data_IF_723265455155
#
_entry.id   IF_723265455155
#
_cell.length_a   1.000
_cell.length_b   1.000
_cell.length_c   1.000
_cell.angle_alpha   90.00
_cell.angle_beta   90.00
_cell.angle_gamma   90.00
#
_symmetry.space_group_name_H-M   'P 1'
#
loop_
_entity.id
_entity.type
_entity.pdbx_description
1 polymer ?
#
# COMPACT_ATOMS: atom_id res chain seq x y z
N UNK A 1 -69.55 -36.39 6.33
CA UNK A 1 -68.83 -35.98 7.56
C UNK A 1 -67.22 -36.48 7.59
N UNK A 2 -66.37 -35.74 7.52
CA UNK A 2 -66.30 -34.47 7.87
C UNK A 2 -65.41 -33.30 6.91
N UNK A 3 -65.48 -32.15 7.07
CA UNK A 3 -65.43 -30.90 6.05
C UNK A 3 -64.14 -29.68 6.82
N UNK A 4 -63.59 -29.34 5.75
CA UNK A 4 -62.50 -28.14 5.85
C UNK A 4 -61.02 -28.56 6.16
N UNK A 5 -59.90 -28.09 6.03
CA UNK A 5 -59.90 -26.58 5.12
C UNK A 5 -58.54 -26.54 4.63
N UNK A 6 -58.54 -25.69 3.11
CA UNK A 6 -57.61 -25.56 2.10
C UNK A 6 -56.58 -25.10 2.42
N UNK A 7 -55.19 -25.02 2.06
CA UNK A 7 -54.34 -23.84 1.38
C UNK A 7 -54.08 -24.25 0.27
N UNK A 8 -54.21 -23.36 -0.60
CA UNK A 8 -53.65 -23.66 -2.35
C UNK A 8 -52.40 -22.75 -2.02
N UNK A 9 -51.13 -23.03 -2.60
CA UNK A 9 -50.36 -22.52 -3.55
C UNK A 9 -49.75 -22.71 -4.69
N UNK A 10 -50.20 -22.46 -6.36
CA UNK A 10 -49.74 -22.91 -7.26
C UNK A 10 -48.22 -23.24 -7.68
N UNK A 11 -47.50 -24.13 -8.10
CA UNK A 11 -46.59 -24.06 -9.17
C UNK A 11 -47.42 -23.72 -10.25
N UNK A 12 -46.42 -22.60 -10.81
CA UNK A 12 -46.86 -22.36 -11.77
C UNK A 12 -45.36 -21.60 -12.53
N UNK A 13 -44.72 -22.29 -13.96
CA UNK A 13 -43.20 -22.36 -14.17
C UNK A 13 -43.10 -20.97 -15.09
N UNK A 14 -41.56 -20.81 -15.02
CA UNK A 14 -41.64 -19.66 -16.07
C UNK A 14 -41.24 -19.97 -17.31
N UNK A 15 -42.29 -20.05 -17.91
CA UNK A 15 -42.43 -20.75 -19.57
C UNK A 15 -43.35 -19.98 -20.52
N UNK A 16 -43.64 -18.78 -20.06
CA UNK A 16 -44.64 -17.87 -20.78
C UNK A 16 -44.39 -16.43 -21.00
N UNK A 17 -44.47 -15.81 -21.74
CA UNK A 17 -44.34 -14.13 -21.84
C UNK A 17 -42.82 -13.49 -22.56
N UNK A 18 -42.60 -13.88 -24.01
CA UNK A 18 -41.90 -13.35 -25.05
C UNK A 18 -43.38 -12.71 -25.66
N UNK A 19 -42.75 -11.64 -25.97
CA UNK A 19 -44.02 -10.23 -26.66
C UNK A 19 -44.76 -9.62 -25.70
N UNK A 20 -44.19 -8.43 -25.57
CA UNK A 20 -45.00 -7.24 -25.80
C UNK A 20 -44.29 -6.36 -25.94
N UNK A 21 -44.33 -5.08 -26.99
CA UNK A 21 -43.65 -3.93 -27.27
C UNK A 21 -44.43 -2.91 -26.65
N UNK A 22 -43.66 -2.64 -25.79
CA UNK A 22 -43.70 -1.25 -25.07
C UNK A 22 -43.00 -0.10 -24.70
N UNK A 23 -42.37 0.92 -25.63
CA UNK A 23 -41.69 2.19 -25.31
C UNK A 23 -42.36 2.64 -24.13
N UNK A 24 -41.10 2.43 -22.77
CA UNK A 24 -40.96 4.24 -21.79
C UNK A 24 -40.30 3.40 -21.01
N UNK A 25 -39.41 4.91 -19.92
CA UNK A 25 -38.41 5.36 -20.43
C UNK A 25 -37.28 4.94 -19.53
N UNK A 26 -36.16 5.73 -20.19
CA UNK A 26 -34.90 5.51 -19.68
C UNK A 26 -35.04 5.78 -17.87
N UNK A 27 -35.29 4.55 -17.12
CA UNK A 27 -34.43 5.17 -15.77
C UNK A 27 -32.81 4.52 -15.89
N UNK A 28 -32.27 5.35 -15.40
CA UNK A 28 -30.85 5.36 -14.74
C UNK A 28 -31.10 5.00 -13.06
N UNK A 29 -31.01 4.09 -12.80
CA UNK A 29 -31.26 3.20 -11.70
C UNK A 29 -29.50 3.13 -11.67
N UNK A 30 -29.17 3.64 -10.85
CA UNK A 30 -27.98 4.05 -9.73
C UNK A 30 -28.22 2.87 -8.55
N UNK A 31 -27.68 1.75 -9.15
CA UNK A 31 -27.67 0.64 -8.49
C UNK A 31 -25.91 0.40 -8.01
N UNK A 32 -26.19 0.96 -6.54
CA UNK A 32 -24.80 1.19 -5.97
C UNK A 32 -24.56 -0.68 -5.25
N UNK A 33 -23.41 -1.01 -6.11
CA UNK A 33 -23.32 -2.44 -6.11
C UNK A 33 -23.00 -3.07 -4.59
N UNK A 34 -23.95 -4.05 -4.80
CA UNK A 34 -24.19 -4.97 -3.80
C UNK A 34 -23.11 -6.07 -4.38
N UNK A 35 -22.46 -6.33 -4.35
CA UNK A 35 -20.98 -6.85 -4.83
C UNK A 35 -21.15 -8.20 -4.06
N UNK A 36 -22.04 -9.19 -4.16
CA UNK A 36 -22.11 -10.71 -3.49
C UNK A 36 -19.97 -11.76 -4.13
N UNK A 37 -19.31 -11.21 -5.09
CA UNK A 37 -18.76 -10.96 -5.65
C UNK A 37 -17.68 -10.54 -4.67
N UNK A 38 -17.12 -10.78 -3.90
CA UNK A 38 -15.58 -10.26 -2.98
C UNK A 38 -14.52 -11.80 -2.92
N UNK A 39 -13.30 -11.29 -3.74
CA UNK A 39 -12.41 -12.29 -3.91
C UNK A 39 -10.90 -11.07 -4.28
N UNK A 40 -10.19 -12.14 -4.21
CA UNK A 40 -8.72 -11.70 -4.52
C UNK A 40 -9.21 -11.60 -5.98
N UNK A 41 -8.82 -10.44 -6.97
CA UNK A 41 -8.57 -10.47 -8.21
C UNK A 41 -7.59 -10.94 -8.82
N UNK A 42 -6.80 -10.62 -8.33
CA UNK A 42 -5.15 -11.20 -8.43
C UNK A 42 -4.87 -12.74 -8.07
N UNK A 43 -6.10 -13.25 -6.83
CA UNK A 43 -5.55 -14.37 -6.57
C UNK A 43 -4.40 -14.78 -6.37
N UNK A 44 -3.60 -15.45 -6.59
CA UNK A 44 -2.40 -16.07 -5.58
C UNK A 44 -1.50 -14.62 -5.42
N UNK A 45 -1.48 -13.68 -6.41
CA UNK A 45 -0.25 -12.88 -6.00
C UNK A 45 -0.35 -11.82 -5.59
N UNK A 46 -1.72 -11.91 -4.57
CA UNK A 46 -1.63 -10.82 -3.90
C UNK A 46 -0.94 -11.41 -2.49
N UNK A 47 -0.38 -12.37 -2.03
CA UNK A 47 0.44 -13.03 -1.24
C UNK A 47 1.96 -12.34 -1.77
N UNK A 48 2.64 -11.86 -2.88
CA UNK A 48 3.45 -11.17 -3.18
C UNK A 48 3.60 -9.75 -1.96
N UNK A 49 2.33 -9.02 -2.00
CA UNK A 49 2.64 -7.51 -1.28
C UNK A 49 2.55 -8.28 -0.16
N UNK A 50 2.87 -7.21 0.70
CA UNK A 50 3.32 -6.94 2.27
C UNK A 50 2.16 -6.70 2.71
N UNK A 51 1.89 -7.06 4.29
CA UNK A 51 0.96 -6.60 4.91
C UNK A 51 0.67 -5.05 4.90
N UNK A 52 1.65 -3.93 4.91
CA UNK A 52 1.53 -2.93 5.17
C UNK A 52 0.47 -2.43 3.52
N UNK A 53 0.48 -3.24 2.57
CA UNK A 53 -0.15 -2.78 1.37
C UNK A 53 -1.60 -3.18 1.39
N UNK A 54 -2.05 -3.77 2.55
CA UNK A 54 -3.41 -3.57 2.57
C UNK A 54 -4.15 -2.72 3.33
N UNK A 55 -3.54 -1.65 3.98
CA UNK A 55 -3.70 -0.70 4.66
C UNK A 55 -3.41 0.72 4.37
N UNK A 56 -3.91 1.86 5.25
CA UNK A 56 -3.24 3.40 4.35
C UNK A 56 -3.43 3.82 2.85
N UNK A 57 -2.84 4.19 2.40
CA UNK A 57 -3.19 4.91 0.77
C UNK A 57 -3.36 3.68 -0.25
N UNK A 58 -2.75 1.90 0.27
CA UNK A 58 -3.22 1.22 -0.44
C UNK A 58 -4.44 0.72 -0.36
N UNK A 59 -4.44 1.20 0.94
CA UNK A 59 -6.58 0.31 0.80
C UNK A 59 -7.80 0.50 -0.35
N UNK A 60 -7.54 2.14 -0.91
CA UNK A 60 -8.23 1.50 -1.98
C UNK A 60 -8.04 0.26 -3.17
N UNK A 61 -6.78 0.20 -3.79
CA UNK A 61 -6.08 -0.59 -4.09
C UNK A 61 -6.21 -2.24 -3.89
N UNK A 62 -5.98 -2.12 -2.87
CA UNK A 62 -5.96 -3.29 -1.85
C UNK A 62 -7.48 -4.05 -2.18
N UNK A 63 -8.25 -3.14 -1.24
CA UNK A 63 -10.12 -3.46 -2.16
C UNK A 63 -10.50 -3.82 -3.42
N UNK A 64 -9.73 -3.49 -4.35
CA UNK A 64 -10.01 -3.82 -5.54
C UNK A 64 -9.36 -5.27 -6.29
N UNK A 65 -8.44 -5.36 -5.48
CA UNK A 65 -7.11 -6.10 -6.62
C UNK A 65 -7.25 -7.85 -5.21
N UNK A 66 -7.42 -7.14 -4.00
CA UNK A 66 -6.86 -8.18 -2.74
C UNK A 66 -7.60 -7.99 -1.35
N UNK A 67 -8.71 -7.79 -1.90
CA UNK A 67 -10.13 -7.64 -0.48
C UNK A 67 -10.10 -8.80 0.06
N UNK A 68 -9.79 -10.03 0.10
CA UNK A 68 -10.13 -11.29 0.85
C UNK A 68 -8.66 -11.62 1.26
N UNK A 69 -7.76 -11.65 0.50
CA UNK A 69 -6.36 -11.43 1.38
C UNK A 69 -6.22 -10.52 2.81
N UNK A 70 -6.66 -9.34 2.45
CA UNK A 70 -5.97 -7.75 3.22
C UNK A 70 -7.58 -7.83 4.05
N UNK A 71 -8.42 -8.61 3.93
CA UNK A 71 -9.45 -8.77 4.81
C UNK A 71 -10.47 -7.74 4.78
N UNK A 72 -10.99 -7.04 3.70
CA UNK A 72 -11.86 -6.22 3.42
C UNK A 72 -13.47 -7.09 2.83
N UNK A 73 -13.22 -8.17 3.11
CA UNK A 73 -14.12 -9.52 2.54
C UNK A 73 -14.92 -9.52 3.89
N UNK A 74 -16.32 -9.78 3.87
CA UNK A 74 -16.64 -10.14 4.70
C UNK A 74 -16.46 -11.95 5.37
N UNK A 75 -15.72 -12.61 4.21
CA UNK A 75 -15.57 -14.32 4.62
C UNK A 75 -13.72 -13.68 4.75
N UNK A 76 -13.55 -14.81 5.54
CA UNK A 76 -12.11 -14.85 6.00
C UNK A 76 -11.26 -15.77 4.96
N UNK A 77 -9.89 -15.88 4.43
CA UNK A 77 -9.07 -16.95 4.01
C UNK A 77 -9.16 -18.03 5.17
N UNK A 78 -9.44 -19.50 4.88
CA UNK A 78 -8.96 -20.61 6.07
C UNK A 78 -7.38 -19.99 6.70
N UNK A 79 -7.92 -20.51 8.31
CA UNK A 79 -6.31 -20.06 8.87
C UNK A 79 -5.72 -21.57 9.35
N UNK A 80 -5.40 -22.31 7.85
CA UNK A 80 -4.59 -23.37 7.93
C UNK A 80 -3.30 -23.48 6.79
N UNK A 81 -2.34 -24.12 7.54
CA UNK A 81 -0.82 -24.28 6.90
C UNK A 81 -1.40 -24.52 5.34
N UNK A 82 -0.75 -24.74 4.19
CA UNK A 82 -0.78 -25.41 2.90
C UNK A 82 -0.26 -26.20 2.81
N UNK A 83 1.01 -26.34 3.33
CA UNK A 83 2.22 -27.81 3.55
C UNK A 83 2.73 -27.57 5.01
N UNK A 84 2.99 -29.22 4.91
CA UNK A 84 3.56 -29.56 6.61
C UNK A 84 4.48 -29.37 7.11
N UNK A 85 5.12 -28.89 6.94
CA UNK A 85 6.89 -28.59 7.29
C UNK A 85 6.54 -27.04 7.40
N UNK A 86 5.78 -26.73 8.00
CA UNK A 86 6.21 -25.12 8.20
C UNK A 86 6.72 -24.73 9.13
N UNK A 87 6.61 -25.50 10.66
CA UNK A 87 7.27 -26.07 11.27
C UNK A 87 8.95 -26.14 11.21
N UNK A 88 9.07 -26.87 10.27
CA UNK A 88 10.88 -26.59 9.91
C UNK A 88 11.56 -25.08 10.18
N UNK A 89 10.47 -24.42 9.44
CA UNK A 89 11.22 -22.88 9.09
C UNK A 89 11.52 -21.55 10.51
N UNK A 90 12.61 -20.99 10.58
CA UNK A 90 12.15 -20.16 11.61
C UNK A 90 11.28 -19.32 11.69
N UNK A 91 10.74 -18.86 12.38
CA UNK A 91 9.44 -17.57 12.59
C UNK A 91 9.98 -16.45 12.13
N UNK A 92 11.03 -15.94 11.96
CA UNK A 92 11.67 -15.00 11.24
C UNK A 92 11.39 -14.75 9.72
N UNK A 93 11.72 -16.62 9.19
CA UNK A 93 11.06 -15.95 7.64
C UNK A 93 9.59 -15.41 7.47
N UNK A 94 8.72 -15.16 8.49
CA UNK A 94 7.11 -14.98 7.99
C UNK A 94 7.55 -13.70 7.77
N UNK A 95 8.31 -12.79 8.47
CA UNK A 95 8.49 -11.00 8.01
C UNK A 95 9.68 -10.63 6.93
N UNK A 96 10.24 -11.70 6.73
CA UNK A 96 11.46 -11.37 6.26
C UNK A 96 11.21 -11.21 4.49
N UNK A 97 11.72 -10.53 3.59
CA UNK A 97 11.09 -9.89 2.21
C UNK A 97 11.32 -11.31 1.19
N UNK A 98 12.16 -11.92 1.26
CA UNK A 98 12.75 -13.08 0.73
C UNK A 98 11.94 -14.66 0.71
N UNK A 99 11.63 -14.57 1.60
CA UNK A 99 10.77 -15.76 2.06
C UNK A 99 9.17 -15.11 2.71
N UNK A 100 8.58 -14.28 2.88
CA UNK A 100 7.46 -13.84 3.09
C UNK A 100 6.53 -13.80 2.07
N UNK A 101 6.71 -13.94 1.20
CA UNK A 101 5.33 -14.05 0.44
C UNK A 101 5.36 -15.55 0.47
N UNK A 102 6.03 -16.45 0.23
CA UNK A 102 6.05 -17.61 0.32
C UNK A 102 5.42 -18.55 1.51
N UNK A 103 5.83 -17.59 3.44
CA UNK A 103 5.24 -17.80 4.05
C UNK A 103 3.91 -17.33 4.57
N UNK A 104 3.55 -16.50 3.58
CA UNK A 104 2.35 -15.40 3.87
C UNK A 104 1.21 -16.54 3.37
N UNK A 105 1.39 -17.44 2.11
CA UNK A 105 0.86 -18.12 1.03
C UNK A 105 0.44 -19.54 1.75
N UNK A 106 1.60 -20.25 2.23
CA UNK A 106 1.79 -21.40 2.46
C UNK A 106 1.75 -21.82 4.19
N UNK A 107 1.84 -20.73 5.10
CA UNK A 107 2.02 -21.02 6.42
C UNK A 107 1.57 -19.98 7.50
N UNK A 108 0.32 -19.75 7.26
CA UNK A 108 -0.46 -18.38 7.89
C UNK A 108 -0.68 -19.31 9.04
N UNK A 109 -1.11 -20.35 9.47
CA UNK A 109 -1.37 -20.52 10.99
C UNK A 109 0.25 -20.73 11.47
N UNK A 110 1.01 -21.38 11.18
CA UNK A 110 2.84 -21.26 11.52
C UNK A 110 3.22 -20.29 11.46
N UNK A 111 3.11 -19.02 10.82
CA UNK A 111 3.05 -17.70 10.92
C UNK A 111 2.68 -16.58 12.09
N UNK A 112 0.97 -17.33 12.25
CA UNK A 112 -0.09 -16.33 13.11
C UNK A 112 -0.78 -15.63 12.32
N UNK A 113 -0.52 -15.66 10.61
CA UNK A 113 -0.89 -15.01 9.74
C UNK A 113 -3.00 -15.06 9.48
N UNK A 114 -3.45 -15.41 10.74
CA UNK A 114 -4.56 -15.98 10.36
C UNK A 114 -5.86 -14.36 10.73
N UNK A 115 -4.96 -14.00 11.28
CA UNK A 115 -5.59 -12.51 11.38
C UNK A 115 -5.38 -11.79 10.16
N UNK A 116 -5.94 -11.08 9.61
CA UNK A 116 -6.08 -10.14 8.54
C UNK A 116 -5.26 -8.77 8.22
N UNK A 117 -4.70 -8.45 7.56
CA UNK A 117 -3.90 -7.14 8.11
C UNK A 117 -4.79 -6.19 8.69
N UNK A 118 -5.74 -5.91 7.68
CA UNK A 118 -6.98 -4.71 8.02
C UNK A 118 -7.43 -5.04 10.08
N UNK A 119 -7.24 -6.25 10.67
CA UNK A 119 -7.35 -6.39 11.96
C UNK A 119 -6.53 -5.53 13.08
N UNK A 120 -4.84 -6.04 12.79
CA UNK A 120 -3.91 -5.34 13.48
C UNK A 120 -3.59 -4.50 13.21
N UNK A 121 -3.58 -3.44 12.03
CA UNK A 121 -3.02 -2.45 11.76
C UNK A 121 -4.36 -1.33 12.03
N UNK A 122 -5.44 -1.67 12.22
CA UNK A 122 -7.11 -0.92 12.97
C UNK A 122 -7.01 -0.83 14.34
N UNK A 123 -6.25 -2.21 14.71
CA UNK A 123 -6.39 -2.48 16.40
C UNK A 123 -5.75 -1.58 17.40
N UNK A 124 -5.23 -0.45 17.23
CA UNK A 124 -4.55 1.07 18.01
C UNK A 124 -5.33 1.23 18.94
N UNK A 125 -5.97 0.39 19.56
CA UNK A 125 -6.97 1.22 20.98
C UNK A 125 -5.72 1.72 21.84
N UNK A 126 -5.07 2.63 21.57
CA UNK A 126 -4.89 3.55 22.39
C UNK A 126 -4.00 3.50 24.02
N UNK A 127 -3.06 3.62 24.34
CA UNK A 127 -2.41 4.35 25.54
C UNK A 127 -2.09 5.72 24.94
N UNK A 128 -2.52 6.53 26.05
CA UNK A 128 -2.41 7.59 25.66
C UNK A 128 -1.25 8.52 25.96
N UNK A 129 -1.11 9.10 24.37
CA UNK A 129 0.34 9.41 24.00
C UNK A 129 0.20 10.71 23.35
N UNK A 130 -0.01 11.88 23.59
CA UNK A 130 -0.07 12.81 22.75
C UNK A 130 1.03 13.29 21.64
N UNK A 131 1.16 12.60 20.24
CA UNK A 131 2.32 12.02 19.28
C UNK A 131 1.14 13.03 18.08
N UNK A 132 1.71 14.24 17.88
CA UNK A 132 1.77 14.76 16.51
C UNK A 132 1.43 14.00 16.15
N UNK A 133 -0.47 14.49 14.76
CA UNK A 133 -0.21 13.54 13.75
C UNK A 133 0.87 13.44 12.90
N UNK A 134 1.05 12.45 12.43
CA UNK A 134 1.78 11.83 11.29
C UNK A 134 0.81 11.68 10.31
N UNK A 135 0.92 12.91 9.26
CA UNK A 135 0.37 13.06 8.30
C UNK A 135 0.16 12.04 7.21
N UNK A 136 -1.09 11.43 7.29
CA UNK A 136 -1.13 9.68 6.24
C UNK A 136 -1.16 10.48 4.44
N UNK A 137 -0.23 11.48 4.10
CA UNK A 137 -0.25 12.07 2.83
C UNK A 137 1.29 12.37 2.72
N UNK A 138 2.49 12.05 3.35
CA UNK A 138 4.09 12.31 3.58
C UNK A 138 4.48 10.98 4.14
N UNK A 139 4.75 10.58 2.43
CA UNK A 139 5.76 9.04 2.20
C UNK A 139 6.19 8.83 1.15
N UNK A 140 7.31 7.88 1.14
CA UNK A 140 8.05 7.65 0.16
C UNK A 140 7.18 7.04 -1.26
N UNK A 141 6.69 7.40 -2.71
CA UNK A 141 6.54 6.80 -3.72
C UNK A 141 7.28 5.50 -4.09
N UNK A 142 7.00 4.39 -3.75
CA UNK A 142 7.91 3.22 -3.47
C UNK A 142 7.72 2.31 -4.84
N UNK A 143 6.95 2.57 -5.88
CA UNK A 143 6.06 2.33 -7.14
C UNK A 143 6.53 3.07 -7.87
N UNK A 144 6.79 4.45 -8.16
CA UNK A 144 7.64 5.15 -9.20
C UNK A 144 8.88 5.87 -8.59
N UNK A 145 9.72 5.76 -7.55
CA UNK A 145 10.81 5.88 -6.80
C UNK A 145 11.79 4.75 -6.25
N UNK A 146 12.60 3.87 -6.69
CA UNK A 146 13.34 3.63 -5.39
C UNK A 146 14.11 4.43 -4.66
N UNK A 147 13.32 5.29 -3.82
CA UNK A 147 14.10 6.51 -3.11
C UNK A 147 15.48 6.30 -2.25
N UNK A 148 15.42 5.20 -1.79
CA UNK A 148 16.67 4.37 -0.48
C UNK A 148 18.18 4.31 -2.17
N UNK A 149 17.62 3.94 -2.90
CA UNK A 149 18.84 3.31 -4.15
C UNK A 149 19.69 4.84 -4.28
N UNK A 150 19.02 5.85 -4.26
CA UNK A 150 19.54 6.97 -4.58
C UNK A 150 20.66 7.57 -3.15
N UNK A 151 21.40 8.68 -3.52
CA UNK A 151 21.88 9.42 -3.03
C UNK A 151 21.14 11.09 -2.49
N UNK A 152 21.92 10.93 -1.59
CA UNK A 152 21.43 12.18 -0.95
C UNK A 152 21.13 13.72 -1.74
N UNK A 153 22.41 13.81 -2.89
CA UNK A 153 22.00 14.53 -3.85
C UNK A 153 20.85 14.88 -4.98
N UNK A 154 20.01 13.59 -4.81
CA UNK A 154 18.82 13.39 -5.32
C UNK A 154 17.32 13.81 -4.49
N UNK A 155 18.05 14.41 -3.21
CA UNK A 155 16.63 15.26 -2.69
C UNK A 155 17.04 16.92 -2.70
N UNK A 156 18.00 16.97 -3.02
CA UNK A 156 18.43 18.61 -3.18
C UNK A 156 18.64 19.15 -4.50
N UNK A 157 18.66 20.32 -4.46
CA UNK A 157 18.47 21.10 -5.89
C UNK A 157 18.08 20.98 -6.52
N UNK A 158 18.72 20.61 -8.20
CA UNK A 158 17.51 19.98 -8.89
C UNK A 158 16.57 19.28 -9.12
N UNK A 159 16.81 18.01 -8.18
CA UNK A 159 16.06 17.02 -8.10
C UNK A 159 15.09 17.03 -7.07
N UNK A 160 15.07 18.69 -6.15
CA UNK A 160 14.47 19.10 -4.85
C UNK A 160 12.89 18.58 -5.13
N UNK A 161 12.13 19.31 -6.73
CA UNK A 161 10.95 19.03 -6.77
C UNK A 161 10.24 17.59 -6.99
N UNK A 162 10.99 16.53 -7.61
CA UNK A 162 11.10 15.37 -7.88
C UNK A 162 11.11 14.88 -6.37
N UNK A 163 12.18 14.74 -5.40
CA UNK A 163 12.01 14.39 -4.08
C UNK A 163 11.05 14.85 -3.28
N UNK A 164 10.69 16.40 -3.27
CA UNK A 164 9.60 16.29 -2.50
C UNK A 164 8.22 15.66 -2.81
N UNK A 165 8.02 15.45 -4.11
CA UNK A 165 6.31 14.61 -4.74
C UNK A 165 6.75 12.90 -4.65
N UNK A 166 7.90 12.26 -4.60
CA UNK A 166 8.61 10.95 -5.04
C UNK A 166 8.83 10.58 -3.79
N UNK A 167 9.61 11.23 -2.71
CA UNK A 167 10.57 10.90 -2.01
C UNK A 167 10.53 11.83 -0.74
N UNK A 168 9.12 12.51 -0.40
CA UNK A 168 9.80 13.39 0.62
C UNK A 168 10.09 12.67 1.76
N UNK A 169 9.87 11.72 2.51
CA UNK A 169 10.02 11.18 3.77
C UNK A 169 11.45 10.79 3.34
N UNK A 170 11.99 9.70 2.87
CA UNK A 170 13.57 9.90 2.74
C UNK A 170 14.37 10.84 2.49
N UNK A 171 13.97 12.19 1.85
CA UNK A 171 14.61 13.22 1.86
C UNK A 171 13.92 13.91 3.00
N UNK A 172 13.38 13.48 4.27
CA UNK A 172 13.19 14.69 5.15
C UNK A 172 11.80 16.02 4.99
N UNK A 173 10.93 15.66 3.81
CA UNK A 173 10.60 17.12 3.44
C UNK A 173 9.21 16.84 4.25
N UNK A 174 8.72 15.65 5.05
CA UNK A 174 7.73 15.47 5.86
C UNK A 174 7.69 16.48 7.29
N UNK A 175 6.46 16.82 7.65
CA UNK A 175 6.30 17.41 8.83
C UNK A 175 6.58 16.66 9.67
N UNK A 176 7.28 17.29 10.95
CA UNK A 176 7.18 16.45 12.19
C UNK A 176 7.65 14.62 11.87
N UNK A 177 8.08 14.85 10.71
CA UNK A 177 8.33 13.04 10.57
C UNK A 177 9.36 13.13 9.56
N UNK A 178 10.46 12.15 10.42
CA UNK A 178 11.86 11.80 10.05
C UNK A 178 12.10 10.18 9.77
N UNK A 179 12.67 9.77 8.62
CA UNK A 179 13.04 8.47 8.69
C UNK A 179 13.55 7.97 9.85
N UNK A 180 12.96 7.16 10.67
CA UNK A 180 14.00 6.70 12.33
C UNK A 180 15.90 6.14 11.86
N UNK A 181 16.44 6.62 12.48
CA UNK A 181 17.67 6.51 12.99
C UNK A 181 17.88 5.32 13.41
N UNK A 182 17.78 3.94 12.94
CA UNK A 182 18.11 2.40 13.13
C UNK A 182 18.44 1.55 11.90
N UNK A 183 19.16 0.55 12.53
CA UNK A 183 19.43 -0.73 11.63
C UNK A 183 17.95 -1.33 11.16
N UNK A 184 17.76 -1.42 10.35
CA UNK A 184 16.63 -2.71 10.06
C UNK A 184 17.16 -3.92 10.21
N UNK A 185 18.30 -4.43 9.81
CA UNK A 185 18.52 -5.24 9.87
C UNK A 185 19.57 -5.66 10.86
N UNK A 186 19.35 -6.52 12.33
CA UNK A 186 19.98 -7.31 13.11
C UNK A 186 21.49 -6.97 13.27
N UNK A 187 21.90 -7.55 11.76
CA UNK A 187 23.47 -7.92 11.87
C UNK A 187 24.31 -6.54 10.85
N UNK A 188 23.71 -5.41 10.92
CA UNK A 188 24.69 -4.30 10.36
C UNK A 188 25.62 -4.23 10.72
N UNK A 189 26.43 -4.73 12.22
CA UNK A 189 27.87 -4.24 12.67
C UNK A 189 28.41 -5.32 12.43
N UNK A 190 28.47 -6.99 11.38
CA UNK A 190 29.15 -7.51 10.70
C UNK A 190 29.41 -7.10 9.00
N UNK A 191 28.94 -6.18 8.79
CA UNK A 191 29.14 -5.45 7.55
C UNK A 191 30.26 -5.06 7.50
N UNK A 192 31.32 -4.91 6.59
CA UNK A 192 32.31 -4.19 6.53
C UNK A 192 31.96 -2.60 6.67
N UNK A 193 32.56 -1.25 7.24
CA UNK A 193 31.59 0.02 7.09
C UNK A 193 32.39 0.83 6.07
N UNK A 194 33.39 0.42 4.85
CA UNK A 194 33.29 0.43 3.57
C UNK A 194 32.29 0.50 2.74
N UNK A 195 31.42 -1.09 3.13
CA UNK A 195 29.82 -0.85 2.05
C UNK A 195 29.40 0.19 2.27
N UNK A 196 28.91 1.36 3.23
CA UNK A 196 28.22 2.45 3.21
C UNK A 196 28.74 3.57 2.14
N UNK A 197 29.99 3.43 1.70
CA UNK A 197 30.42 4.41 0.68
C UNK A 197 30.66 3.81 -0.85
N UNK A 198 30.65 2.36 -0.53
CA UNK A 198 30.95 1.48 -2.14
C UNK A 198 29.66 1.85 -3.02
N UNK A 199 29.73 2.62 -4.12
CA UNK A 199 28.80 2.94 -4.93
C UNK A 199 27.72 1.73 -5.39
N UNK A 200 28.14 0.02 -5.04
CA UNK A 200 26.95 -0.74 -5.17
C UNK A 200 26.29 -1.43 -4.22
N UNK A 201 26.62 -0.93 -3.01
CA UNK A 201 26.12 -1.44 -1.76
C UNK A 201 25.20 -0.14 -0.64
N UNK A 202 26.22 1.50 -1.23
CA UNK A 202 25.26 2.16 -0.20
C UNK A 202 24.23 2.36 0.10
N UNK A 203 23.40 1.91 -1.50
CA UNK A 203 21.94 2.13 -1.37
C UNK A 203 21.46 1.11 -0.74
N UNK A 204 21.74 -0.25 -0.52
CA UNK A 204 21.77 -1.52 0.74
C UNK A 204 21.69 -0.62 1.97
N UNK A 205 22.65 -0.14 2.27
CA UNK A 205 23.42 -0.19 3.65
C UNK A 205 22.15 1.05 3.98
N UNK A 206 21.24 2.19 3.15
CA UNK A 206 21.41 3.62 3.72
C UNK A 206 19.74 2.74 3.85
N UNK A 207 19.04 2.00 3.33
CA UNK A 207 17.91 1.26 3.58
C UNK A 207 17.76 0.47 4.62
N UNK A 208 18.78 -0.18 4.75
CA UNK A 208 19.16 -1.47 5.81
C UNK A 208 19.74 -0.91 7.29
N UNK A 209 20.48 -0.24 6.82
CA UNK A 209 21.96 -0.02 8.02
C UNK A 209 22.23 1.62 8.28
N UNK A 210 21.10 2.41 8.40
CA UNK A 210 21.25 3.80 8.30
C UNK A 210 22.31 4.15 9.88
N UNK A 211 21.72 3.51 10.99
CA UNK A 211 22.38 4.05 12.41
C UNK A 211 23.82 3.43 12.28
N UNK A 212 24.05 2.25 11.57
CA UNK A 212 25.53 1.41 11.49
C UNK A 212 26.05 2.37 10.54
N UNK A 213 25.79 3.47 9.30
CA UNK A 213 26.40 3.82 8.40
C UNK A 213 26.22 5.57 8.73
N UNK A 214 25.58 5.71 9.92
CA UNK A 214 25.30 7.27 9.87
C UNK A 214 24.23 7.86 9.11
N UNK A 215 23.21 7.35 8.26
CA UNK A 215 22.89 7.91 7.64
C UNK A 215 21.71 8.40 7.62
N UNK A 216 21.73 9.18 9.49
CA UNK A 216 20.27 9.43 10.20
C UNK A 216 19.91 11.32 9.76
N UNK A 217 20.81 11.43 8.90
CA UNK A 217 20.67 13.31 8.76
C UNK A 217 19.98 12.93 7.28
N UNK A 218 18.98 13.83 7.43
CA UNK A 218 17.88 14.28 5.74
C UNK A 218 18.43 15.62 5.29
N UNK A 219 18.25 15.17 4.09
CA UNK A 219 19.16 16.92 3.21
C UNK A 219 17.81 17.68 3.59
N UNK A 220 16.59 17.23 3.21
CA UNK A 220 15.82 17.89 3.59
C UNK A 220 14.93 18.56 4.46
N UNK A 221 15.45 17.67 5.43
CA UNK A 221 14.62 18.26 7.26
C UNK A 221 15.32 19.85 7.64
N UNK A 222 16.13 20.37 7.45
CA UNK A 222 16.76 21.85 7.38
C UNK A 222 16.04 22.59 6.19
N UNK A 223 14.97 22.35 5.32
CA UNK A 223 14.39 23.07 4.64
C UNK A 223 12.75 23.16 4.97
N UNK A 224 12.08 24.14 4.30
CA UNK A 224 10.83 24.78 4.34
C UNK A 224 10.31 22.73 4.55
N UNK A 225 9.44 22.79 5.15
CA UNK A 225 8.63 20.95 4.76
C UNK A 225 7.28 21.03 3.53
N UNK A 226 7.52 19.63 2.94
CA UNK A 226 6.06 20.14 2.02
C UNK A 226 4.61 20.39 3.05
N UNK A 227 4.21 21.37 2.62
CA UNK A 227 2.34 21.50 2.78
C UNK A 227 1.97 20.65 2.47
N UNK A 228 0.70 20.07 3.67
CA UNK A 228 -0.18 19.51 3.01
C UNK A 228 -0.86 19.69 1.61
N UNK A 229 -0.90 18.38 0.81
CA UNK A 229 -1.05 18.56 -0.93
C UNK A 229 -2.71 19.18 -0.95
N UNK A 230 -2.41 20.32 -1.20
CA UNK A 230 -4.07 20.84 -1.94
C UNK A 230 -3.88 19.94 -3.48
N UNK A 231 -4.77 19.16 -3.24
CA UNK A 231 -4.70 18.22 -4.55
C UNK A 231 -5.40 18.88 -6.04
N UNK A 232 -5.20 20.06 -5.57
CA UNK A 232 -5.85 20.98 -6.81
C UNK A 232 -5.11 21.62 -7.72
N UNK A 233 -4.12 21.87 -7.31
CA UNK A 233 -2.56 22.23 -8.43
C UNK A 233 -2.80 21.60 -9.69
N UNK A 234 -2.93 21.42 -10.94
CA UNK A 234 -3.23 21.55 -12.05
C UNK A 234 -2.12 21.64 -12.81
N UNK A 235 -1.16 21.20 -13.72
CA UNK A 235 0.42 21.42 -14.36
C UNK A 235 -0.38 23.40 -14.73
N UNK A 236 0.41 24.02 -13.83
CA UNK A 236 0.85 25.38 -14.63
C UNK A 236 1.47 25.23 -15.91
N UNK A 237 0.69 25.98 -16.82
CA UNK A 237 1.56 26.33 -18.60
C UNK A 237 2.55 26.95 -18.54
N UNK A 238 3.49 26.06 -18.71
CA UNK A 238 4.65 26.51 -19.42
C UNK A 238 4.99 27.20 -20.42
N UNK A 239 5.03 28.90 -19.42
CA UNK A 239 5.89 29.62 -20.28
C UNK A 239 6.71 30.27 -20.81
N UNK A 240 7.20 29.72 -22.41
CA UNK A 240 7.91 29.92 -23.09
C UNK A 240 8.75 30.84 -23.25
N UNK A 241 9.62 31.46 -22.26
CA UNK A 241 10.00 32.98 -22.39
C UNK A 241 11.18 33.05 -23.29
N UNK A 242 11.21 33.86 -24.41
CA UNK A 242 12.25 34.61 -25.28
C UNK A 242 12.85 34.50 -26.45
N UNK A 243 12.37 33.97 -27.52
CA UNK A 243 13.50 34.64 -28.38
C UNK A 243 13.99 35.61 -28.39
N UNK A 244 15.11 35.73 -28.44
CA UNK A 244 16.02 37.46 -28.86
C UNK A 244 16.77 37.78 -30.22
N UNK A 245 16.00 38.38 -31.13
CA UNK A 245 16.44 38.58 -32.41
C UNK A 245 17.96 39.49 -32.41
N UNK A 246 18.78 39.01 -32.64
CA UNK A 246 19.75 39.62 -32.84
C UNK A 246 19.62 40.98 -34.00
N UNK A 247 20.29 42.09 -34.06
CA UNK A 247 19.71 42.97 -35.45
C UNK A 247 21.50 43.68 -35.45
N UNK A 248 22.39 43.11 -36.24
CA UNK A 248 23.19 43.49 -36.59
C UNK A 248 23.01 44.75 -37.81
N UNK A 249 23.95 45.67 -37.02
CA UNK A 249 24.15 47.18 -37.31
C UNK A 249 25.60 47.26 -37.22
#
# INVERSE_FOLDING_TARGET
>A
MFQQVVVSFLFLRLSDLVEAGILLPRFLDLTLGNSTDCHDKLGRDCFKYTDEQCVGKYAPWAKEHCALRCGYCPHKLPCVDQITYCDEYEERFCTEEQYGEFMRENCRRSCNLCRVPTEYFTSTTTPNITTTAVSNWCFDNVTSASCWYYGDNQCIGVYESWARKFCPYRCGYCPGSLPPCLDVLSYCDSFDRSLCTNSSYAAYMRENCRKTCQFCSYPGENLPPNNYPDLSASPVPTSKSGETPISLG
#
